data_IF_246858998515
#
_entry.id   IF_246858998515
#
_cell.length_a   1.000
_cell.length_b   1.000
_cell.length_c   1.000
_cell.angle_alpha   90.00
_cell.angle_beta   90.00
_cell.angle_gamma   90.00
#
_symmetry.space_group_name_H-M   'P 1'
#
loop_
_entity.id
_entity.type
_entity.pdbx_description
1 polymer ?
#
# COMPACT_ATOMS: atom_id res chain seq x y z
N UNK A 1 -17.97 -3.81 -4.35
CA UNK A 1 -17.76 -4.96 -3.31
C UNK A 1 -16.35 -4.34 -2.83
N UNK A 2 -15.05 -3.71 -3.64
CA UNK A 2 -14.27 -3.38 -3.01
C UNK A 2 -14.69 -1.78 -2.41
N UNK A 3 -15.09 -1.25 -2.17
CA UNK A 3 -15.80 0.04 -1.77
C UNK A 3 -15.81 -0.35 0.01
N UNK A 4 -16.92 -1.03 -0.04
CA UNK A 4 -17.26 -1.94 1.14
C UNK A 4 -16.51 -2.48 2.35
N UNK A 5 -15.19 -3.09 1.27
CA UNK A 5 -13.96 -3.58 2.03
C UNK A 5 -12.93 -2.71 2.37
N UNK A 6 -12.77 -1.53 1.50
CA UNK A 6 -12.06 -0.66 2.10
C UNK A 6 -13.41 0.03 3.62
N UNK A 7 -14.11 0.67 3.44
CA UNK A 7 -14.66 0.63 4.69
C UNK A 7 -14.67 0.21 5.58
N UNK A 8 -14.90 -0.95 5.78
CA UNK A 8 -14.95 -2.10 6.90
C UNK A 8 -13.36 -1.76 7.53
N UNK A 9 -12.13 -2.19 6.53
CA UNK A 9 -10.98 -1.77 6.61
C UNK A 9 -10.53 -0.31 7.70
N UNK A 10 -10.76 0.36 7.34
CA UNK A 10 -10.64 1.74 7.99
C UNK A 10 -11.18 1.62 9.53
N UNK A 11 -12.84 1.47 9.18
CA UNK A 11 -13.09 1.37 10.51
C UNK A 11 -12.58 0.58 12.00
N UNK A 12 -12.17 -0.37 11.17
CA UNK A 12 -11.54 -2.05 11.87
C UNK A 12 -10.11 -1.93 12.29
N UNK A 13 -9.57 -0.61 11.45
CA UNK A 13 -7.94 -0.52 11.61
C UNK A 13 -7.90 1.17 12.56
N UNK A 14 -8.82 1.77 12.28
CA UNK A 14 -8.75 2.79 13.04
C UNK A 14 -9.59 2.97 14.19
N UNK A 15 -10.48 2.71 14.44
CA UNK A 15 -11.31 1.98 15.70
C UNK A 15 -10.57 1.25 16.45
N UNK A 16 -10.29 0.37 15.80
CA UNK A 16 -9.27 -0.73 16.84
C UNK A 16 -7.93 0.05 17.34
N UNK A 17 -7.20 1.23 16.72
CA UNK A 17 -6.22 1.48 17.31
C UNK A 17 -6.73 2.66 18.12
N UNK A 18 -7.68 3.83 17.59
CA UNK A 18 -8.23 4.48 18.65
C UNK A 18 -9.05 4.13 20.08
N UNK A 19 -9.65 3.03 20.19
CA UNK A 19 -10.23 2.47 21.16
C UNK A 19 -9.23 2.45 22.72
N UNK A 20 -8.42 1.58 22.26
CA UNK A 20 -7.51 1.60 23.56
C UNK A 20 -6.73 2.32 23.96
N UNK A 21 -6.64 3.94 23.24
CA UNK A 21 -5.88 4.99 23.54
C UNK A 21 -7.14 5.67 24.06
N UNK A 22 -8.06 5.93 23.88
CA UNK A 22 -9.06 6.37 24.61
C UNK A 22 -9.60 5.73 25.95
N UNK A 23 -9.36 4.58 26.07
CA UNK A 23 -9.37 3.96 27.36
C UNK A 23 -8.38 4.19 28.39
N UNK A 24 -7.03 4.71 27.51
CA UNK A 24 -5.89 5.12 28.50
C UNK A 24 -5.09 4.00 28.74
N UNK A 25 -5.20 2.83 27.58
CA UNK A 25 -4.98 1.40 27.74
C UNK A 25 -3.40 1.13 26.08
N UNK A 26 -3.79 1.96 25.72
CA UNK A 26 -2.63 1.74 24.43
C UNK A 26 -1.77 2.84 24.20
N UNK A 27 -0.90 3.11 25.38
CA UNK A 27 0.44 3.61 25.56
C UNK A 27 1.75 3.02 24.43
N UNK A 28 1.48 2.00 24.72
CA UNK A 28 2.67 0.99 23.85
C UNK A 28 2.77 1.29 22.03
N UNK A 29 1.05 2.19 21.47
CA UNK A 29 1.21 2.50 20.33
C UNK A 29 1.69 3.98 19.76
N UNK A 30 2.18 4.70 20.93
CA UNK A 30 2.96 6.12 20.85
C UNK A 30 4.22 5.82 20.63
N UNK A 31 4.58 5.59 19.36
CA UNK A 31 6.16 6.08 19.18
C UNK A 31 6.45 7.40 20.01
N UNK A 32 7.58 7.14 19.94
CA UNK A 32 8.54 8.35 21.17
C UNK A 32 8.39 8.08 22.81
N UNK A 33 7.00 7.46 23.06
CA UNK A 33 6.43 7.44 24.86
C UNK A 33 7.01 5.89 24.95
N UNK A 34 6.80 5.34 24.09
CA UNK A 34 6.91 3.88 24.39
C UNK A 34 8.03 3.01 24.56
N UNK A 35 9.03 3.88 23.17
CA UNK A 35 11.09 3.33 22.75
C UNK A 35 11.53 4.58 24.65
N UNK A 36 10.71 5.76 24.91
CA UNK A 36 11.27 6.59 26.05
C UNK A 36 11.73 5.66 27.16
N UNK A 37 13.00 5.97 27.71
CA UNK A 37 12.85 5.54 29.31
C UNK A 37 12.37 5.27 30.47
N UNK A 38 12.17 4.79 31.11
CA UNK A 38 10.70 4.85 32.71
C UNK A 38 10.85 6.32 33.19
N UNK A 39 12.38 6.83 33.29
CA UNK A 39 12.99 8.64 33.96
C UNK A 39 11.91 9.10 32.72
N UNK A 40 11.96 8.98 31.83
CA UNK A 40 11.10 9.84 30.96
C UNK A 40 9.55 9.95 30.62
N UNK A 41 9.25 8.14 30.98
CA UNK A 41 8.23 8.70 30.66
C UNK A 41 7.32 9.02 31.77
N UNK A 42 7.35 8.62 33.04
CA UNK A 42 7.07 9.27 34.00
C UNK A 42 7.05 10.70 34.21
N UNK A 43 7.48 11.33 33.55
CA UNK A 43 7.32 13.03 33.43
C UNK A 43 6.15 13.02 32.06
N UNK A 44 5.42 12.04 32.06
CA UNK A 44 3.77 12.17 31.26
C UNK A 44 2.80 11.89 32.20
N UNK A 45 1.99 11.99 32.38
CA UNK A 45 0.46 11.41 32.66
C UNK A 45 0.24 10.77 31.25
N UNK A 46 0.48 9.52 31.54
CA UNK A 46 0.01 8.32 30.69
C UNK A 46 -1.44 8.16 30.25
N UNK A 47 -1.96 7.94 30.93
CA UNK A 47 -3.73 8.23 30.42
C UNK A 47 -4.36 8.93 29.64
N UNK A 48 -3.40 10.76 30.21
CA UNK A 48 -4.06 11.76 29.18
C UNK A 48 -3.40 11.77 28.44
N UNK A 49 -2.33 11.57 28.25
CA UNK A 49 -1.09 11.12 26.57
C UNK A 49 -1.98 10.19 25.59
N UNK A 50 -2.50 9.54 26.18
CA UNK A 50 -3.37 8.35 25.60
C UNK A 50 -4.25 8.45 25.13
N UNK A 51 -5.43 9.82 25.91
CA UNK A 51 -6.44 9.97 25.45
C UNK A 51 -6.28 10.87 24.41
N UNK A 52 -5.21 11.77 24.38
CA UNK A 52 -5.04 12.81 23.75
C UNK A 52 -5.06 12.36 21.96
N UNK A 53 -4.02 11.59 22.16
CA UNK A 53 -3.18 11.03 20.87
C UNK A 53 -4.95 9.96 20.38
N UNK A 54 -5.66 9.18 21.03
CA UNK A 54 -6.81 8.71 20.80
C UNK A 54 -7.85 9.34 20.52
N UNK A 55 -8.47 10.47 20.96
CA UNK A 55 -9.28 11.58 20.31
C UNK A 55 -9.03 12.46 19.01
N UNK A 56 -7.52 12.71 18.79
CA UNK A 56 -7.35 13.04 17.70
C UNK A 56 -7.44 11.77 16.76
N UNK A 57 -6.78 10.39 16.56
CA UNK A 57 -6.80 9.53 16.04
C UNK A 57 -8.19 9.33 15.68
N UNK A 58 -9.08 9.31 16.45
CA UNK A 58 -11.18 8.81 16.46
C UNK A 58 -11.01 9.93 15.52
N UNK A 59 -10.71 11.35 15.44
CA UNK A 59 -11.57 12.10 14.64
C UNK A 59 -10.65 12.14 13.58
N UNK A 60 -9.81 12.11 12.81
CA UNK A 60 -8.95 11.89 11.57
C UNK A 60 -9.53 10.43 11.49
N UNK A 61 -10.11 9.53 12.27
CA UNK A 61 -10.67 7.92 11.54
C UNK A 61 -11.73 8.18 11.06
N UNK A 62 -12.89 9.35 11.72
CA UNK A 62 -14.52 10.13 11.68
C UNK A 62 -14.04 10.71 9.99
N UNK A 63 -13.11 11.25 9.68
CA UNK A 63 -12.94 12.37 8.61
C UNK A 63 -12.63 11.78 7.69
N UNK A 64 -11.85 10.63 7.71
CA UNK A 64 -11.47 9.87 6.85
C UNK A 64 -12.62 8.84 5.74
N UNK A 65 -13.29 7.79 7.34
CA UNK A 65 -14.83 7.70 6.78
C UNK A 65 -15.60 8.42 5.72
N UNK A 66 -15.85 9.29 7.29
CA UNK A 66 -17.01 10.45 5.89
C UNK A 66 -16.22 10.61 4.29
N UNK A 67 -15.37 10.68 4.23
CA UNK A 67 -14.65 11.05 2.76
C UNK A 67 -14.91 9.95 1.54
N UNK A 68 -14.55 8.65 2.64
CA UNK A 68 -14.80 6.98 1.73
C UNK A 68 -16.38 7.56 1.72
N UNK A 69 -17.45 7.44 2.61
CA UNK A 69 -18.76 7.71 2.32
C UNK A 69 -19.14 8.68 1.85
N UNK A 70 -18.46 9.56 1.46
CA UNK A 70 -18.86 10.63 0.21
C UNK A 70 -18.78 10.20 -1.01
N UNK A 71 -17.33 9.52 -1.01
CA UNK A 71 -16.99 9.34 -2.52
C UNK A 71 -17.04 10.36 -3.59
N UNK A 72 -17.61 10.08 -4.42
CA UNK A 72 -17.55 10.99 -6.18
C UNK A 72 -18.01 12.40 -5.70
N UNK A 73 -18.76 12.13 -4.85
CA UNK A 73 -20.10 13.29 -4.03
C UNK A 73 -18.71 14.70 -3.22
N UNK A 74 -17.51 13.86 -2.71
CA UNK A 74 -17.17 14.71 -1.72
C UNK A 74 -16.72 16.22 -2.22
N UNK A 75 -17.35 17.46 -1.12
CA UNK A 75 -16.87 18.37 -1.42
C UNK A 75 -15.54 19.08 -1.18
N UNK A 76 -15.33 20.05 -1.71
CA UNK A 76 -13.89 20.63 -2.00
C UNK A 76 -13.51 20.98 -0.65
N UNK A 77 -14.00 21.58 0.06
CA UNK A 77 -14.55 22.10 1.73
C UNK A 77 -14.00 20.73 2.68
N UNK A 78 -14.48 19.90 2.54
CA UNK A 78 -14.20 18.19 2.98
C UNK A 78 -13.28 18.47 2.78
N UNK A 79 -12.64 18.24 1.81
CA UNK A 79 -11.03 17.24 1.64
C UNK A 79 -10.42 18.43 1.92
N UNK A 80 -10.50 19.67 1.97
CA UNK A 80 -10.03 20.75 2.41
C UNK A 80 -9.45 20.54 4.44
N UNK A 81 -10.93 20.31 5.07
CA UNK A 81 -11.18 19.59 6.35
C UNK A 81 -9.92 18.42 6.85
N UNK A 82 -10.38 17.56 5.51
CA UNK A 82 -9.74 16.12 5.98
C UNK A 82 -8.00 16.68 6.33
N UNK A 83 -7.78 17.25 5.02
CA UNK A 83 -6.32 17.48 5.13
C UNK A 83 -5.80 18.39 5.99
N UNK A 84 -6.70 19.55 6.72
CA UNK A 84 -6.44 20.00 7.46
C UNK A 84 -6.13 19.66 9.20
N UNK A 85 -7.24 18.57 9.21
CA UNK A 85 -7.40 17.60 10.40
C UNK A 85 -5.99 17.03 10.64
N UNK A 86 -5.75 16.11 9.33
CA UNK A 86 -4.73 15.19 9.53
C UNK A 86 -3.10 16.09 9.48
N UNK A 87 -2.46 17.55 8.98
CA UNK A 87 -1.83 18.12 9.06
C UNK A 87 -1.63 19.44 9.81
N UNK A 88 -2.41 20.13 9.68
CA UNK A 88 -2.39 21.22 11.42
C UNK A 88 -3.18 21.15 11.99
N UNK A 89 -4.18 19.80 12.45
CA UNK A 89 -4.52 19.38 13.65
C UNK A 89 -3.75 18.77 14.37
N UNK A 90 -2.30 17.85 13.58
CA UNK A 90 -1.40 17.24 14.32
C UNK A 90 -0.70 18.26 15.24
N UNK A 91 -0.53 19.59 15.04
CA UNK A 91 0.73 20.81 15.54
C UNK A 91 0.21 20.73 17.07
N UNK A 92 -1.23 21.11 17.14
CA UNK A 92 -1.79 21.56 18.61
C UNK A 92 -1.88 20.24 19.22
N UNK A 93 -2.13 19.46 18.60
CA UNK A 93 -2.25 17.63 19.69
C UNK A 93 -1.00 17.45 19.81
N UNK A 94 0.67 17.42 19.02
CA UNK A 94 1.97 17.47 19.89
C UNK A 94 2.19 18.45 20.77
N UNK A 95 1.32 19.51 20.43
CA UNK A 95 2.15 20.35 21.49
C UNK A 95 1.24 20.35 23.17
N UNK A 96 -0.05 19.96 22.73
CA UNK A 96 -0.64 19.61 23.95
C UNK A 96 -0.36 18.39 25.02
N UNK A 97 0.86 17.28 23.82
CA UNK A 97 1.04 16.15 24.41
C UNK A 97 2.18 16.85 25.24
N UNK A 98 2.97 17.54 24.47
CA UNK A 98 4.54 17.67 25.05
C UNK A 98 4.26 18.36 26.11
N UNK A 99 3.32 19.41 26.34
CA UNK A 99 3.13 20.40 27.47
C UNK A 99 2.04 20.47 28.45
N UNK A 100 0.47 19.75 27.86
CA UNK A 100 -0.49 19.89 28.77
C UNK A 100 0.07 18.17 29.38
N UNK A 101 0.42 17.53 28.58
CA UNK A 101 0.51 15.61 29.62
C UNK A 101 1.59 15.50 30.37
N UNK A 102 2.72 16.45 30.30
CA UNK A 102 3.59 16.37 31.10
C UNK A 102 3.03 16.97 32.42
N UNK A 103 3.61 15.97 33.16
CA UNK A 103 3.42 16.32 34.88
C UNK A 103 4.54 17.53 35.59
N UNK A 104 3.96 18.21 36.68
CA UNK A 104 5.08 19.37 37.02
C UNK A 104 6.59 18.60 37.39
N UNK A 105 6.99 19.56 36.77
CA UNK A 105 8.75 18.71 37.71
C UNK A 105 8.31 18.75 39.45
N UNK A 106 8.86 17.58 40.04
CA UNK A 106 8.32 17.81 41.78
C UNK A 106 7.18 17.12 42.05
N UNK A 107 6.21 16.55 41.05
CA UNK A 107 5.03 15.68 41.39
C UNK A 107 4.98 14.20 40.27
N UNK A 108 6.90 14.21 40.10
CA UNK A 108 7.05 13.11 39.55
C UNK A 108 7.53 11.77 40.64
N UNK A 109 6.66 10.56 40.15
CA UNK A 109 6.91 9.70 41.29
C UNK A 109 8.03 8.78 40.90
N UNK A 110 9.09 9.01 42.26
CA UNK A 110 10.43 8.53 42.30
C UNK A 110 10.11 6.83 41.63
N UNK A 111 11.32 6.77 41.11
CA UNK A 111 11.85 5.39 40.46
C UNK A 111 12.08 4.36 41.70
N UNK A 112 11.56 3.79 41.95
CA UNK A 112 11.77 2.86 42.99
C UNK A 112 12.18 1.55 42.14
N UNK A 113 13.81 1.46 42.31
CA UNK A 113 14.60 0.48 42.07
C UNK A 113 14.49 -1.08 42.70
N UNK A 114 13.83 -2.04 42.01
CA UNK A 114 13.33 -3.13 42.90
C UNK A 114 13.87 -4.29 41.17
N UNK A 115 14.72 -4.74 41.89
CA UNK A 115 15.45 -5.69 40.95
C UNK A 115 14.69 -6.76 40.14
N UNK A 116 13.88 -7.47 40.78
CA UNK A 116 12.75 -8.13 40.34
C UNK A 116 11.81 -7.30 39.52
N UNK A 117 11.59 -6.60 39.29
CA UNK A 117 10.32 -6.10 38.73
C UNK A 117 11.44 -5.32 37.50
N UNK A 118 12.54 -4.75 37.68
CA UNK A 118 13.21 -4.77 36.59
C UNK A 118 13.80 -5.71 35.53
N UNK A 119 13.65 -6.98 36.34
CA UNK A 119 13.87 -8.43 35.60
C UNK A 119 13.02 -9.05 34.59
N UNK A 120 11.69 -8.39 35.38
CA UNK A 120 10.80 -9.11 34.94
C UNK A 120 10.29 -8.11 33.62
N UNK A 121 10.23 -6.81 33.95
CA UNK A 121 10.15 -6.05 32.49
C UNK A 121 11.41 -6.08 31.30
N UNK A 122 12.69 -6.25 31.86
CA UNK A 122 13.31 -6.70 30.73
C UNK A 122 13.28 -8.04 30.11
N UNK A 123 12.62 -8.81 30.91
CA UNK A 123 12.04 -9.54 30.25
C UNK A 123 10.84 -9.85 29.33
N UNK A 124 10.30 -9.15 29.32
CA UNK A 124 9.15 -8.74 28.72
C UNK A 124 8.98 -8.01 27.30
N UNK A 125 10.26 -6.54 27.70
CA UNK A 125 10.87 -5.76 26.70
C UNK A 125 11.74 -7.18 25.72
N UNK A 126 12.31 -7.96 25.91
CA UNK A 126 12.95 -8.35 25.39
C UNK A 126 11.73 -9.77 24.37
N UNK A 127 11.11 -9.89 24.87
CA UNK A 127 9.92 -10.59 24.01
C UNK A 127 9.37 -9.92 23.09
N UNK A 128 8.59 -8.66 23.38
CA UNK A 128 8.33 -7.29 22.72
C UNK A 128 9.01 -7.47 21.32
N UNK A 129 10.67 -7.08 21.71
CA UNK A 129 11.36 -6.72 20.78
C UNK A 129 11.65 -7.93 19.48
N UNK A 130 11.19 -9.38 20.22
CA UNK A 130 11.61 -10.52 19.71
C UNK A 130 10.48 -10.46 18.87
N UNK A 131 9.35 -10.25 18.55
CA UNK A 131 8.11 -10.31 18.27
C UNK A 131 7.87 -9.20 16.85
N UNK A 132 8.80 -7.92 17.50
CA UNK A 132 8.69 -6.94 16.47
C UNK A 132 9.42 -7.32 15.12
N UNK A 133 10.79 -7.92 15.86
CA UNK A 133 11.44 -8.46 14.69
C UNK A 133 11.18 -9.82 14.09
N UNK A 134 10.41 -10.45 14.35
CA UNK A 134 9.88 -11.30 13.68
C UNK A 134 8.67 -11.16 12.67
N UNK A 135 7.71 -10.00 13.45
CA UNK A 135 6.90 -9.26 12.33
C UNK A 135 7.40 -8.98 11.69
N UNK A 136 8.31 -8.32 11.91
CA UNK A 136 9.15 -7.34 10.41
C UNK A 136 9.67 -8.48 9.43
N UNK A 137 10.24 -9.40 10.24
CA UNK A 137 11.03 -10.57 9.20
C UNK A 137 9.54 -11.02 7.83
N UNK A 138 9.11 -11.39 9.04
CA UNK A 138 7.81 -12.02 8.41
C UNK A 138 7.31 -10.95 6.92
N UNK A 139 6.84 -9.75 7.43
CA UNK A 139 6.31 -8.56 6.50
C UNK A 139 7.94 -8.06 4.92
N UNK A 140 9.10 -8.32 5.84
CA UNK A 140 10.07 -8.70 4.53
C UNK A 140 10.02 -9.77 3.84
N UNK A 141 10.05 -11.26 4.41
CA UNK A 141 9.92 -11.90 3.52
C UNK A 141 8.59 -12.20 2.42
N UNK A 142 7.45 -11.55 3.24
CA UNK A 142 6.19 -11.76 2.68
C UNK A 142 6.16 -10.51 1.15
N UNK A 143 7.18 -9.44 1.18
CA UNK A 143 7.25 -8.51 0.33
C UNK A 143 8.25 -9.34 -0.62
N UNK A 144 9.07 -9.57 -0.10
CA UNK A 144 10.33 -10.37 -1.31
C UNK A 144 9.20 -11.27 -1.93
N UNK A 145 8.53 -12.46 -1.56
CA UNK A 145 7.79 -13.73 -2.06
C UNK A 145 6.98 -12.56 -3.32
N UNK A 146 6.64 -11.57 -3.33
CA UNK A 146 5.32 -10.50 -3.75
C UNK A 146 6.35 -9.88 -5.18
N UNK A 147 7.79 -9.45 -5.08
CA UNK A 147 8.21 -9.37 -5.93
C UNK A 147 8.51 -10.51 -6.91
N UNK A 148 8.71 -11.62 -6.51
CA UNK A 148 9.23 -12.81 -7.41
C UNK A 148 7.96 -13.47 -7.93
N UNK A 149 6.75 -13.22 -7.41
CA UNK A 149 5.73 -14.17 -8.15
C UNK A 149 4.87 -13.67 -8.73
N UNK A 150 3.43 -14.46 -9.51
CA UNK A 150 2.74 -13.67 -10.26
C UNK A 150 3.06 -14.31 -11.42
N UNK A 151 1.82 -13.93 -12.48
CA UNK A 151 1.90 -14.94 -13.62
C UNK A 151 0.76 -13.74 -14.50
N UNK A 152 1.29 -13.69 -15.76
CA UNK A 152 0.88 -12.90 -17.31
C UNK A 152 0.08 -13.69 -17.90
N UNK A 153 -1.37 -14.03 -18.28
CA UNK A 153 -1.93 -14.86 -18.80
C UNK A 153 -2.71 -14.23 -20.07
N UNK A 154 -2.67 -14.01 -21.30
CA UNK A 154 -3.27 -13.74 -22.21
C UNK A 154 -4.00 -14.77 -23.02
N UNK A 155 -5.95 -14.97 -22.84
CA UNK A 155 -6.66 -15.53 -22.94
C UNK A 155 -7.42 -15.17 -24.47
N UNK A 156 -7.98 -15.98 -25.28
CA UNK A 156 -8.79 -15.70 -26.40
C UNK A 156 -9.89 -16.03 -26.06
N UNK A 157 -11.00 -15.21 -26.25
CA UNK A 157 -12.50 -15.74 -25.92
C UNK A 157 -13.37 -14.98 -26.64
N UNK A 158 -14.54 -15.39 -27.46
CA UNK A 158 -15.05 -14.79 -27.91
C UNK A 158 -15.54 -13.86 -28.12
N UNK A 159 -13.81 -13.59 -29.60
CA UNK A 159 -13.70 -12.45 -29.93
C UNK A 159 -13.39 -11.33 -29.45
N UNK A 160 -13.04 -11.36 -28.32
CA UNK A 160 -12.36 -10.71 -27.13
C UNK A 160 -10.55 -11.15 -26.96
N UNK A 161 -9.64 -10.23 -26.67
CA UNK A 161 -8.55 -11.02 -25.71
C UNK A 161 -8.69 -10.45 -24.51
N UNK A 162 -8.41 -11.16 -23.73
CA UNK A 162 -8.45 -11.42 -21.89
C UNK A 162 -7.24 -11.26 -21.12
N UNK A 163 -6.27 -10.36 -21.25
CA UNK A 163 -5.46 -9.65 -20.10
C UNK A 163 -4.99 -10.20 -18.97
N UNK A 164 -5.06 -11.08 -17.71
CA UNK A 164 -4.83 -11.44 -16.53
C UNK A 164 -3.59 -10.96 -15.98
N UNK A 165 -3.61 -9.96 -15.36
CA UNK A 165 -2.24 -9.67 -14.66
C UNK A 165 -2.58 -10.22 -12.60
N UNK A 166 -1.55 -10.35 -12.17
CA UNK A 166 -1.62 -10.92 -10.95
C UNK A 166 -1.77 -9.45 -10.12
N UNK A 167 -1.20 -8.75 -9.80
CA UNK A 167 -1.16 -7.78 -9.54
C UNK A 167 -2.00 -6.53 -10.24
N UNK A 168 -2.39 -6.45 -11.16
CA UNK A 168 -3.26 -5.10 -12.09
C UNK A 168 -4.20 -5.90 -12.56
N UNK A 169 -5.20 -4.60 -12.58
CA UNK A 169 -6.90 -5.13 -13.55
C UNK A 169 -6.32 -5.30 -14.46
N UNK A 170 -7.44 -6.59 -15.08
CA UNK A 170 -7.49 -7.56 -16.11
C UNK A 170 -7.68 -6.39 -17.31
N UNK A 171 -7.08 -6.57 -18.24
CA UNK A 171 -7.60 -5.75 -19.48
C UNK A 171 -8.02 -6.71 -20.71
N UNK A 172 -9.20 -6.20 -21.73
CA UNK A 172 -9.56 -6.82 -22.46
C UNK A 172 -9.91 -5.93 -23.66
N UNK A 173 -9.38 -6.97 -24.95
CA UNK A 173 -9.56 -6.20 -26.56
C UNK A 173 -10.40 -6.70 -27.11
N UNK A 174 -11.27 -6.37 -27.62
CA UNK A 174 -12.32 -6.84 -28.72
C UNK A 174 -11.20 -6.96 -30.08
N UNK A 175 -10.89 -8.16 -30.73
CA UNK A 175 -9.97 -8.91 -31.45
C UNK A 175 -10.29 -7.89 -33.08
N UNK A 176 -11.45 -7.05 -33.09
CA UNK A 176 -12.20 -5.89 -34.04
C UNK A 176 -11.00 -4.67 -33.71
N UNK A 177 -10.64 -4.10 -32.37
CA UNK A 177 -9.70 -3.34 -32.19
C UNK A 177 -8.39 -3.35 -32.50
N UNK A 178 -7.87 -4.30 -32.85
CA UNK A 178 -5.93 -4.58 -33.23
C UNK A 178 -6.45 -4.37 -34.29
N UNK A 179 -6.07 -3.11 -34.60
CA UNK A 179 -5.16 -3.09 -35.93
C UNK A 179 -3.94 -3.52 -37.04
N UNK A 180 -3.10 -3.90 -36.33
CA UNK A 180 -1.56 -4.66 -36.31
C UNK A 180 -1.49 -5.27 -35.23
N UNK A 181 -0.28 -6.33 -35.52
CA UNK A 181 0.44 -7.07 -34.25
C UNK A 181 1.59 -7.45 -35.25
N UNK A 182 2.55 -6.77 -34.24
CA UNK A 182 4.13 -6.87 -34.35
C UNK A 182 4.92 -7.63 -33.46
N UNK A 183 5.40 -8.64 -34.05
CA UNK A 183 6.92 -9.34 -33.34
C UNK A 183 8.05 -8.50 -32.61
N UNK A 184 8.72 -8.11 -31.49
CA UNK A 184 9.62 -7.34 -31.47
C UNK A 184 10.60 -8.13 -30.42
N UNK A 185 11.87 -7.51 -30.86
CA UNK A 185 12.99 -8.89 -30.24
C UNK A 185 13.75 -7.52 -29.34
N UNK A 186 14.26 -7.30 -28.19
CA UNK A 186 15.10 -6.66 -27.31
C UNK A 186 14.30 -5.12 -27.48
N UNK A 187 13.20 -5.37 -27.26
CA UNK A 187 11.96 -3.87 -26.66
C UNK A 187 12.24 -3.51 -25.92
N UNK A 188 12.62 -2.20 -25.87
CA UNK A 188 13.20 -0.85 -25.71
C UNK A 188 11.41 -0.59 -24.52
N UNK A 189 11.07 -1.14 -22.95
CA UNK A 189 9.96 -1.14 -22.35
C UNK A 189 9.70 0.69 -22.06
N UNK A 190 10.75 1.26 -21.75
CA UNK A 190 10.99 2.82 -21.28
C UNK A 190 10.87 2.23 -19.56
N UNK A 191 9.72 3.54 -19.42
CA UNK A 191 9.39 3.96 -17.98
C UNK A 191 8.26 3.88 -17.78
N UNK A 192 7.72 3.16 -16.40
CA UNK A 192 7.01 3.15 -15.51
C UNK A 192 6.11 4.50 -15.48
N UNK A 193 4.83 4.86 -15.87
CA UNK A 193 3.83 5.99 -15.21
C UNK A 193 3.26 5.40 -13.89
N UNK A 194 2.25 4.36 -14.14
CA UNK A 194 1.09 3.88 -13.52
C UNK A 194 1.13 2.16 -13.31
N UNK A 195 1.53 1.75 -12.47
CA UNK A 195 1.60 -0.01 -12.64
C UNK A 195 2.31 -0.74 -11.69
N UNK A 196 2.32 -1.93 -11.90
CA UNK A 196 3.50 -2.90 -11.22
C UNK A 196 4.83 -2.88 -11.75
N UNK A 197 6.09 -2.91 -11.43
CA UNK A 197 6.78 -3.35 -12.03
C UNK A 197 7.57 -4.05 -10.67
N UNK A 198 7.95 -5.21 -11.29
CA UNK A 198 8.66 -5.91 -10.07
C UNK A 198 9.30 -7.30 -10.89
N UNK A 199 9.82 -7.68 -9.75
CA UNK A 199 11.77 -8.79 -10.99
C UNK A 199 10.84 -9.74 -11.37
N UNK A 200 9.61 -10.31 -11.34
CA UNK A 200 8.82 -11.03 -12.32
C UNK A 200 8.24 -10.64 -13.46
N UNK A 201 7.53 -9.53 -13.24
CA UNK A 201 6.06 -9.17 -13.63
C UNK A 201 6.41 -7.30 -14.20
N UNK A 202 6.02 -6.77 -15.48
CA UNK A 202 5.64 -5.52 -15.31
C UNK A 202 4.22 -5.64 -16.41
N UNK A 203 3.37 -4.82 -15.62
CA UNK A 203 2.14 -4.36 -15.30
C UNK A 203 1.46 -3.03 -15.37
N UNK A 204 0.81 -2.41 -16.44
CA UNK A 204 0.18 -1.03 -16.20
C UNK A 204 0.55 -0.09 -17.42
N UNK A 205 0.48 1.01 -16.76
CA UNK A 205 1.15 2.24 -18.20
C UNK A 205 2.42 2.41 -18.08
N UNK A 206 2.77 2.54 -18.99
CA UNK A 206 4.05 3.05 -19.56
C UNK A 206 4.46 3.77 -20.41
N UNK A 207 5.82 4.85 -20.84
CA UNK A 207 5.64 5.39 -21.53
C UNK A 207 7.51 5.47 -22.09
N UNK A 208 7.48 4.99 -23.55
CA UNK A 208 8.69 5.45 -23.66
C UNK A 208 8.47 6.33 -25.25
N UNK A 209 9.50 6.01 -26.11
CA UNK A 209 9.90 7.53 -27.25
C UNK A 209 9.10 7.10 -28.56
N UNK A 210 8.75 5.80 -28.69
CA UNK A 210 8.29 5.16 -29.93
C UNK A 210 6.78 5.26 -29.54
N UNK A 211 5.98 4.97 -28.79
CA UNK A 211 5.04 4.98 -28.50
C UNK A 211 4.08 6.24 -27.75
N UNK A 212 4.99 6.96 -26.89
CA UNK A 212 4.30 7.49 -25.85
C UNK A 212 4.02 7.07 -24.98
N UNK A 213 2.95 7.34 -24.10
CA UNK A 213 2.03 6.57 -23.34
C UNK A 213 1.46 5.25 -23.91
N UNK A 214 1.43 3.87 -23.21
CA UNK A 214 0.85 2.59 -23.25
C UNK A 214 0.69 1.42 -22.62
N UNK A 215 0.30 0.60 -23.00
CA UNK A 215 0.00 -0.36 -21.79
C UNK A 215 1.24 -1.22 -22.02
N UNK A 216 1.06 -2.11 -20.83
CA UNK A 216 2.24 -3.18 -20.93
C UNK A 216 1.57 -4.31 -19.77
N UNK A 217 1.82 -5.83 -20.09
CA UNK A 217 1.57 -7.02 -19.09
C UNK A 217 2.38 -7.93 -19.97
N UNK A 218 3.41 -8.24 -18.97
CA UNK A 218 5.04 -9.02 -19.59
C UNK A 218 5.41 -9.45 -18.48
N UNK A 219 5.94 -10.68 -18.05
CA UNK A 219 7.00 -10.88 -17.64
C UNK A 219 8.26 -10.23 -17.99
N UNK A 220 9.11 -9.54 -16.74
CA UNK A 220 9.98 -8.47 -16.95
C UNK A 220 11.57 -8.87 -17.03
N UNK A 221 11.77 -10.48 -17.04
CA UNK A 221 12.97 -11.10 -17.78
C UNK A 221 13.24 -11.52 -19.20
N UNK A 222 11.79 -10.99 -19.95
CA UNK A 222 11.77 -11.47 -21.42
C UNK A 222 11.13 -10.29 -22.06
N UNK A 223 12.40 -9.82 -23.37
CA UNK A 223 12.91 -8.57 -23.80
C UNK A 223 12.16 -9.15 -25.09
N UNK A 224 11.37 -10.04 -25.27
CA UNK A 224 11.05 -10.24 -26.53
C UNK A 224 9.60 -9.91 -26.37
N UNK A 225 8.35 -8.91 -27.39
CA UNK A 225 7.29 -8.19 -26.79
C UNK A 225 6.02 -9.03 -27.97
N UNK A 226 4.96 -8.94 -28.12
CA UNK A 226 3.91 -8.96 -29.04
C UNK A 226 3.42 -7.66 -28.63
N UNK A 227 3.86 -6.66 -29.26
CA UNK A 227 3.24 -5.21 -29.66
C UNK A 227 1.82 -5.17 -30.54
N UNK A 228 0.80 -4.57 -30.34
CA UNK A 228 -0.45 -4.34 -30.57
C UNK A 228 -0.91 -2.99 -30.73
N UNK A 229 -1.00 -2.66 -31.98
CA UNK A 229 -1.82 -1.30 -32.39
C UNK A 229 -3.27 -1.39 -32.02
N UNK A 230 -4.03 -0.77 -31.23
CA UNK A 230 -5.17 -0.88 -31.38
C UNK A 230 -6.10 0.42 -31.23
N UNK A 231 -7.60 0.54 -32.09
CA UNK A 231 -8.35 1.87 -32.03
C UNK A 231 -8.00 2.62 -30.93
N UNK A 232 -7.62 2.28 -29.66
CA UNK A 232 -7.61 2.58 -28.45
C UNK A 232 -6.11 3.12 -27.48
N UNK A 233 -4.89 2.91 -28.63
CA UNK A 233 -3.73 2.71 -28.32
C UNK A 233 -2.97 1.51 -28.17
N UNK A 234 -1.54 1.86 -27.94
CA UNK A 234 -0.30 0.60 -28.05
C UNK A 234 -0.80 -0.29 -26.82
N UNK A 235 -0.66 -1.65 -27.18
CA UNK A 235 -0.47 -2.87 -25.77
C UNK A 235 0.53 -4.05 -26.54
N UNK A 236 1.50 -3.98 -25.42
CA UNK A 236 2.56 -5.18 -25.28
C UNK A 236 2.37 -5.96 -24.74
N UNK A 237 3.05 -7.02 -25.20
CA UNK A 237 2.38 -8.38 -23.76
C UNK A 237 3.85 -9.36 -24.54
N UNK A 238 4.07 -10.39 -23.43
CA UNK A 238 5.34 -11.16 -23.16
C UNK A 238 4.55 -12.55 -22.90
N UNK A 239 5.25 -13.86 -23.32
CA UNK A 239 5.08 -15.06 -22.91
C UNK A 239 6.60 -14.96 -21.40
N UNK A 240 7.10 -16.26 -20.97
CA UNK A 240 8.19 -15.95 -19.65
C UNK A 240 9.41 -16.20 -20.70
N UNK A 241 9.26 -16.90 -21.70
CA UNK A 241 10.56 -16.88 -22.54
C UNK A 241 10.22 -16.13 -24.02
N UNK A 242 10.97 -15.92 -24.87
CA UNK A 242 11.04 -16.16 -26.38
C UNK A 242 10.38 -16.46 -27.09
N UNK A 243 10.72 -18.06 -26.94
CA UNK A 243 9.58 -18.73 -27.57
C UNK A 243 7.98 -18.61 -27.27
N UNK A 244 7.81 -18.85 -26.22
CA UNK A 244 6.55 -18.79 -25.28
C UNK A 244 5.63 -17.46 -26.08
N UNK A 245 6.64 -16.12 -26.19
CA UNK A 245 6.52 -15.09 -26.79
C UNK A 245 5.71 -15.25 -28.16
N UNK A 246 6.75 -15.90 -28.89
CA UNK A 246 6.66 -16.04 -30.40
C UNK A 246 5.11 -16.98 -30.31
N UNK A 247 5.04 -18.03 -29.83
CA UNK A 247 3.63 -18.90 -29.91
C UNK A 247 2.54 -17.67 -29.59
N UNK A 248 3.04 -16.93 -28.63
CA UNK A 248 1.67 -16.04 -28.47
C UNK A 248 1.24 -15.55 -29.63
N UNK A 249 2.64 -14.54 -30.36
CA UNK A 249 2.34 -13.83 -31.72
C UNK A 249 1.24 -14.58 -32.12
N UNK A 250 1.83 -15.62 -32.81
CA UNK A 250 1.26 -16.29 -33.66
C UNK A 250 -0.29 -16.75 -33.65
N UNK A 251 -0.71 -16.87 -31.82
CA UNK A 251 -2.28 -17.57 -32.06
C UNK A 251 -2.68 -15.51 -31.91
N UNK A 252 -2.35 -14.70 -32.03
CA UNK A 252 -3.05 -13.09 -31.70
C UNK A 252 -3.34 -12.79 -33.02
N UNK A 253 -2.06 -13.49 -33.87
CA UNK A 253 -1.92 -12.70 -35.46
C UNK A 253 -3.46 -13.73 -36.38
N UNK A 254 -3.47 -15.23 -35.70
CA UNK A 254 -4.32 -15.96 -36.10
C UNK A 254 -5.95 -15.71 -36.21
N UNK A 255 -5.89 -15.46 -34.76
CA UNK A 255 -7.25 -14.71 -34.10
C UNK A 255 -7.70 -13.50 -34.65
N UNK A 256 -7.03 -12.30 -34.41
CA UNK A 256 -7.21 -11.26 -35.61
C UNK A 256 -7.66 -11.46 -36.88
N UNK A 257 -7.02 -12.24 -37.70
CA UNK A 257 -7.35 -12.18 -38.70
C UNK A 257 -6.60 -11.56 -39.86
N UNK A 258 -5.08 -11.73 -39.29
CA UNK A 258 -4.31 -10.33 -39.79
C UNK A 258 -2.91 -11.20 -40.45
N UNK A 259 -3.20 -12.27 -40.99
CA UNK A 259 -2.53 -12.67 -41.26
C UNK A 259 -2.13 -12.68 -42.86
#
# INVERSE_FOLDING_TARGET
>A
MMEKIIILLTILIGGGISLPLLMGKGSFLIAGYNTASEKEKRKYNEKKLCRTVGVYMALITVLVLGAEILGENIPDWYMALVMGGVFIGLIPTLLYANLGCRIKPGEEIPLEENPEKELKRKKTRNIETAVIVLITIAAMVFSAVLLFTGDVKVLIRNDRLEIQGSFWSDYEIPLSEIQTVTYREDFETGGKRVGVDSLQLNEGTFENREFGEYTIYSYARCEDFVVMETTKGVVAVNGKTPEETRKLYEKILEASGLE
#
